data_IF_374292487183
#
_entry.id   IF_374292487183
#
_cell.length_a   1.000
_cell.length_b   1.000
_cell.length_c   1.000
_cell.angle_alpha   90.00
_cell.angle_beta   90.00
_cell.angle_gamma   90.00
#
_symmetry.space_group_name_H-M   'P 1'
#
loop_
_entity.id
_entity.type
_entity.pdbx_description
1 polymer ?
#
# COMPACT_ATOMS: atom_id res chain seq x y z
N UNK A 1 60.22 12.41 -4.89
CA UNK A 1 59.02 12.02 -5.76
C UNK A 1 58.38 11.13 -6.13
N UNK A 2 59.06 10.07 -6.26
CA UNK A 2 58.39 8.33 -5.83
C UNK A 2 57.58 8.85 -4.38
N UNK A 3 57.53 8.70 -3.35
CA UNK A 3 57.28 8.37 -2.08
C UNK A 3 55.98 9.75 -1.98
N UNK A 4 56.19 10.63 -2.58
CA UNK A 4 54.65 11.93 -2.22
C UNK A 4 53.77 10.86 -3.62
N UNK A 5 53.93 10.29 -4.43
CA UNK A 5 53.04 9.86 -5.49
C UNK A 5 52.34 8.59 -4.63
N UNK A 6 53.08 7.87 -4.21
CA UNK A 6 52.49 6.76 -3.06
C UNK A 6 51.83 7.40 -2.33
N UNK A 7 52.05 8.33 -1.24
CA UNK A 7 51.41 9.00 -0.60
C UNK A 7 49.84 9.11 -0.84
N UNK A 8 50.03 9.70 -2.11
CA UNK A 8 49.02 10.28 -2.89
C UNK A 8 47.83 9.03 -3.32
N UNK A 9 48.59 8.22 -3.89
CA UNK A 9 47.94 7.14 -4.06
C UNK A 9 46.88 6.10 -2.94
N UNK A 10 48.03 6.27 -1.51
CA UNK A 10 47.39 5.24 -0.49
C UNK A 10 46.09 6.57 0.13
N UNK A 11 46.34 7.41 -0.26
CA UNK A 11 44.80 8.42 0.06
C UNK A 11 43.81 8.24 -0.66
N UNK A 12 44.05 7.79 -1.74
CA UNK A 12 43.28 8.31 -2.55
C UNK A 12 42.60 6.80 -2.70
N UNK A 13 43.23 5.67 -2.42
CA UNK A 13 42.60 3.99 -2.36
C UNK A 13 41.82 4.18 -1.10
N UNK A 14 42.27 4.79 0.43
CA UNK A 14 41.53 5.13 1.55
C UNK A 14 40.09 5.53 0.99
N UNK A 15 40.15 6.78 0.73
CA UNK A 15 39.00 7.59 0.31
C UNK A 15 38.16 6.53 -0.98
N UNK A 16 38.55 6.22 -1.73
CA UNK A 16 37.35 4.95 -2.80
C UNK A 16 36.87 4.31 -1.73
N UNK A 17 37.63 3.38 -0.54
CA UNK A 17 37.10 2.51 0.31
C UNK A 17 36.08 2.97 1.14
N UNK A 18 36.51 4.40 1.47
CA UNK A 18 35.21 5.16 2.48
C UNK A 18 33.87 5.24 1.84
N UNK A 19 34.07 5.52 0.62
CA UNK A 19 32.95 6.37 -0.17
C UNK A 19 31.97 5.24 -0.82
N UNK A 20 32.85 3.93 -0.81
CA UNK A 20 32.25 2.46 -1.00
C UNK A 20 31.32 2.38 0.11
N UNK A 21 31.76 2.46 0.99
CA UNK A 21 31.30 1.91 2.65
C UNK A 21 30.20 2.77 2.74
N UNK A 22 30.13 4.24 2.78
CA UNK A 22 29.35 5.26 2.77
C UNK A 22 27.70 4.38 1.80
N UNK A 23 28.55 4.24 0.23
CA UNK A 23 27.45 3.64 -0.88
C UNK A 23 26.73 2.62 -0.45
N UNK A 24 26.97 2.14 0.15
CA UNK A 24 26.50 0.40 0.76
C UNK A 24 25.96 0.72 2.06
N UNK A 25 25.86 2.01 2.92
CA UNK A 25 25.04 2.37 4.21
C UNK A 25 24.08 2.70 3.35
N UNK A 26 24.13 3.35 2.34
CA UNK A 26 22.82 4.96 2.41
C UNK A 26 22.27 3.47 1.44
N UNK A 27 22.62 3.09 0.23
CA UNK A 27 21.65 2.01 -0.08
C UNK A 27 21.49 1.11 0.57
N UNK A 28 21.62 0.48 1.63
CA UNK A 28 20.65 -0.19 2.42
C UNK A 28 19.77 0.14 3.44
N UNK A 29 19.87 1.92 3.90
CA UNK A 29 19.52 2.66 4.32
C UNK A 29 17.82 2.99 3.36
N UNK A 30 17.88 3.77 2.15
CA UNK A 30 17.07 3.76 1.41
C UNK A 30 16.28 2.09 0.95
N UNK A 31 16.88 1.37 1.11
CA UNK A 31 16.40 0.19 0.69
C UNK A 31 15.01 -0.18 1.99
N UNK A 32 15.27 0.11 3.39
CA UNK A 32 15.03 0.26 4.70
C UNK A 32 13.39 1.02 4.95
N UNK A 33 14.04 2.61 3.75
CA UNK A 33 12.69 3.28 4.08
C UNK A 33 11.76 2.73 2.84
N UNK A 34 11.95 2.27 1.55
CA UNK A 34 11.53 1.72 0.58
C UNK A 34 10.35 0.71 1.34
N UNK A 35 11.09 0.10 1.96
CA UNK A 35 10.25 -1.36 2.65
C UNK A 35 9.20 -0.72 3.45
N UNK A 36 9.47 0.19 4.42
CA UNK A 36 9.05 0.99 5.32
C UNK A 36 7.70 1.59 4.83
N UNK A 37 7.96 2.17 3.85
CA UNK A 37 6.71 3.08 2.75
C UNK A 37 6.08 1.97 2.26
N UNK A 38 6.37 0.97 1.96
CA UNK A 38 5.42 0.02 1.11
C UNK A 38 4.98 -1.04 2.28
N UNK A 39 4.95 -1.32 3.77
CA UNK A 39 4.31 -1.10 4.56
C UNK A 39 3.60 -0.65 5.26
N UNK A 40 3.16 0.76 5.19
CA UNK A 40 2.95 1.61 5.49
C UNK A 40 1.73 1.56 4.56
N UNK A 41 1.30 1.69 3.35
CA UNK A 41 0.59 1.45 2.51
C UNK A 41 -0.68 0.32 3.02
N UNK A 42 -0.21 -0.72 3.51
CA UNK A 42 -1.34 -1.27 4.44
C UNK A 42 -1.29 -1.17 5.63
N UNK A 43 -2.59 -1.02 6.09
CA UNK A 43 -2.95 -0.96 7.54
C UNK A 43 -2.99 -2.12 7.86
N UNK A 44 -1.82 -2.88 8.66
CA UNK A 44 -1.45 -3.96 9.28
C UNK A 44 -3.00 -4.38 10.00
N UNK A 45 -3.32 -3.61 11.20
CA UNK A 45 -4.36 -3.89 12.01
C UNK A 45 -5.79 -3.97 11.31
N UNK A 46 -5.91 -3.03 9.80
CA UNK A 46 -7.06 -3.73 9.02
C UNK A 46 -6.69 -4.94 8.47
N UNK A 47 -5.84 -5.41 7.58
CA UNK A 47 -4.98 -6.77 7.62
C UNK A 47 -5.67 -8.01 8.12
N UNK A 48 -4.97 -7.81 9.78
CA UNK A 48 -4.63 -8.89 10.71
C UNK A 48 -6.63 -8.93 10.73
N UNK A 49 -7.31 -8.17 11.02
CA UNK A 49 -8.90 -7.86 11.57
C UNK A 49 -9.55 -8.49 10.15
N UNK A 50 -9.38 -8.15 9.01
CA UNK A 50 -10.11 -8.84 7.83
C UNK A 50 -9.68 -10.43 8.20
N UNK A 51 -8.28 -10.94 8.21
CA UNK A 51 -8.00 -12.20 8.48
C UNK A 51 -8.99 -12.61 9.62
N UNK A 52 -8.67 -12.19 10.42
CA UNK A 52 -9.74 -12.98 11.33
C UNK A 52 -11.35 -12.99 11.61
N UNK A 53 -11.69 -12.36 11.03
CA UNK A 53 -13.16 -12.09 9.96
C UNK A 53 -13.28 -13.09 9.13
N UNK A 54 -12.40 -13.88 8.29
CA UNK A 54 -12.29 -14.92 7.45
C UNK A 54 -12.40 -16.04 7.87
N UNK A 55 -11.51 -16.06 9.04
CA UNK A 55 -11.43 -17.23 10.24
C UNK A 55 -13.03 -17.64 10.85
N UNK A 56 -12.80 -16.69 11.48
CA UNK A 56 -14.67 -16.58 11.86
C UNK A 56 -15.68 -17.46 11.19
N UNK A 57 -15.81 -16.19 10.06
CA UNK A 57 -17.06 -16.85 8.63
C UNK A 57 -16.79 -18.63 8.29
N UNK A 58 -15.09 -18.36 8.33
CA UNK A 58 -15.38 -20.01 7.76
C UNK A 58 -15.15 -21.04 8.63
N UNK A 59 -15.51 -20.93 9.81
CA UNK A 59 -15.81 -21.60 11.11
C UNK A 59 -17.16 -21.66 11.43
N UNK A 60 -18.21 -20.80 10.96
CA UNK A 60 -19.71 -19.91 10.82
C UNK A 60 -20.15 -21.28 9.43
N UNK A 61 -19.33 -21.77 8.79
CA UNK A 61 -19.46 -22.58 7.53
C UNK A 61 -20.03 -21.55 6.29
N UNK A 62 -19.74 -20.16 6.65
CA UNK A 62 -20.42 -19.19 5.61
C UNK A 62 -19.55 -19.54 4.34
N UNK A 63 -19.10 -19.84 3.70
CA UNK A 63 -18.87 -20.16 2.56
C UNK A 63 -18.49 -19.40 1.50
N UNK A 64 -19.48 -18.64 1.11
CA UNK A 64 -20.10 -17.65 0.15
C UNK A 64 -19.17 -16.35 0.78
N UNK A 65 -19.69 -15.84 1.77
CA UNK A 65 -19.08 -14.83 2.70
C UNK A 65 -17.17 -15.04 3.01
N UNK A 66 -17.08 -16.45 2.97
CA UNK A 66 -15.51 -16.53 2.53
C UNK A 66 -14.69 -16.08 1.28
N UNK A 67 -15.46 -16.61 0.59
CA UNK A 67 -14.75 -16.53 -0.97
C UNK A 67 -14.56 -15.01 -1.33
N UNK A 68 -16.13 -13.62 -1.05
CA UNK A 68 -16.22 -12.49 -1.31
C UNK A 68 -15.48 -11.96 -0.61
N UNK A 69 -14.84 -12.04 1.14
CA UNK A 69 -14.19 -11.42 1.61
C UNK A 69 -12.70 -11.60 1.21
N UNK A 70 -12.33 -13.07 0.88
CA UNK A 70 -11.05 -12.94 0.28
C UNK A 70 -10.69 -12.81 -1.26
N UNK A 71 -11.73 -12.92 -1.99
CA UNK A 71 -11.08 -12.12 -3.23
C UNK A 71 -11.24 -10.74 -3.03
N UNK A 72 -12.22 -9.76 -2.40
CA UNK A 72 -11.74 -8.38 -2.13
C UNK A 72 -10.69 -8.14 -1.80
N UNK A 73 -10.37 -8.73 -0.53
CA UNK A 73 -8.97 -8.78 0.23
C UNK A 73 -7.57 -9.01 -0.76
N UNK A 74 -7.83 -9.84 -1.67
CA UNK A 74 -6.65 -10.17 -2.89
C UNK A 74 -6.80 -9.34 -3.52
N UNK A 75 -7.90 -8.41 -4.68
CA UNK A 75 -7.85 -7.32 -4.96
C UNK A 75 -7.15 -5.95 -4.56
N UNK A 76 -7.07 -5.90 -2.82
CA UNK A 76 -7.15 -4.57 -2.12
C UNK A 76 -5.23 -4.54 -2.37
N UNK A 77 -4.78 -5.82 -1.99
CA UNK A 77 -3.59 -6.26 -2.07
C UNK A 77 -2.80 -6.13 -3.63
N UNK A 78 -3.34 -6.62 -3.86
CA UNK A 78 -3.12 -6.31 -5.68
C UNK A 78 -2.46 -4.72 -6.36
N UNK A 79 -3.97 -4.14 -5.84
CA UNK A 79 -3.38 -2.75 -6.45
C UNK A 79 -2.63 -2.21 -5.00
N UNK A 80 -2.36 -2.41 -3.82
CA UNK A 80 -2.13 -1.88 -2.99
C UNK A 80 0.04 -2.14 -3.13
N UNK A 81 0.16 -3.13 -4.25
CA UNK A 81 1.54 -3.27 -4.73
C UNK A 81 2.22 -3.04 -6.04
N UNK A 82 1.01 -2.26 -6.95
CA UNK A 82 1.16 -2.10 -8.28
C UNK A 82 2.39 -0.87 -7.92
N UNK A 83 3.01 -0.63 -8.98
CA UNK A 83 3.98 0.72 -8.96
C UNK A 83 3.44 1.90 -8.64
N UNK A 84 4.12 2.96 -7.60
CA UNK A 84 3.50 4.33 -7.67
C UNK A 84 3.62 5.47 -8.88
N UNK A 85 4.10 4.91 -9.91
CA UNK A 85 4.80 5.39 -10.66
C UNK A 85 3.48 5.27 -11.86
N UNK A 86 2.83 4.27 -12.30
CA UNK A 86 2.11 4.24 -13.45
C UNK A 86 0.65 4.92 -12.76
N UNK A 87 0.09 5.58 -13.43
CA UNK A 87 -1.03 6.85 -13.41
C UNK A 87 -2.65 5.94 -13.55
N UNK A 88 -2.81 5.62 -12.57
CA UNK A 88 -3.97 5.14 -11.74
C UNK A 88 -5.37 5.27 -12.80
N UNK A 89 -6.53 4.87 -13.49
CA UNK A 89 -7.69 5.45 -13.93
C UNK A 89 -8.46 5.32 -12.40
N UNK A 90 -9.46 6.78 -13.00
CA UNK A 90 -10.73 6.59 -11.87
C UNK A 90 -11.68 5.40 -11.49
N UNK A 91 -11.40 4.62 -12.64
CA UNK A 91 -12.10 3.38 -12.48
C UNK A 91 -11.46 2.31 -11.73
N UNK A 92 -10.47 2.49 -11.28
CA UNK A 92 -9.16 1.48 -10.63
C UNK A 92 -9.71 1.88 -9.32
N UNK A 93 -9.70 3.31 -8.70
CA UNK A 93 -9.64 3.81 -7.34
C UNK A 93 -11.10 3.56 -6.96
N UNK A 94 -12.02 3.60 -8.06
CA UNK A 94 -13.17 3.05 -7.63
C UNK A 94 -13.48 1.54 -7.45
N UNK A 95 -12.98 0.82 -8.02
CA UNK A 95 -12.52 -0.83 -8.06
C UNK A 95 -11.82 -0.90 -6.37
N UNK A 96 -11.04 -0.48 -6.02
CA UNK A 96 -10.28 -0.39 -4.69
C UNK A 96 -11.37 0.13 -3.46
N UNK A 97 -11.82 1.39 -3.75
CA UNK A 97 -13.07 1.93 -2.69
C UNK A 97 -14.03 0.70 -2.33
N UNK A 98 -14.49 -0.13 -3.49
CA UNK A 98 -15.56 -0.72 -3.46
C UNK A 98 -15.20 -1.99 -2.74
N UNK A 99 -14.28 -2.16 -2.99
CA UNK A 99 -13.30 -3.73 -2.38
C UNK A 99 -13.09 -3.55 -0.95
N UNK A 100 -12.71 -2.40 -0.59
CA UNK A 100 -12.64 -1.53 0.91
C UNK A 100 -13.36 -1.74 2.16
N UNK A 101 -14.67 -0.89 1.22
CA UNK A 101 -15.79 -0.96 1.48
C UNK A 101 -17.15 -2.54 1.51
N UNK A 102 -16.80 -3.51 0.45
CA UNK A 102 -17.08 -4.60 0.78
C UNK A 102 -16.88 -5.59 2.07
N UNK A 103 -15.83 -5.14 2.28
CA UNK A 103 -14.93 -6.42 3.40
C UNK A 103 -15.39 -5.10 4.88
N UNK A 104 -15.55 -3.68 4.88
CA UNK A 104 -15.91 -2.95 6.03
C UNK A 104 -17.36 -3.24 6.28
N UNK A 105 -18.50 -3.84 5.21
CA UNK A 105 -19.72 -4.30 5.17
C UNK A 105 -19.91 -5.65 5.85
N UNK A 106 -19.17 -6.50 5.19
CA UNK A 106 -19.14 -7.84 5.32
C UNK A 106 -18.49 -7.97 7.33
N UNK A 107 -17.35 -7.04 8.65
CA UNK A 107 -17.01 -6.79 8.88
C UNK A 107 -18.16 -6.38 9.92
N UNK A 108 -18.75 -5.09 9.39
CA UNK A 108 -20.05 -4.29 10.18
C UNK A 108 -21.22 -4.80 10.42
N UNK A 109 -21.87 -6.30 9.18
CA UNK A 109 -22.85 -5.92 8.88
C UNK A 109 -23.84 -5.02 8.26
N UNK A 110 -25.14 -5.10 9.24
CA UNK A 110 -26.13 -4.56 9.23
C UNK A 110 -26.22 -2.94 9.16
N UNK A 111 -25.02 -2.77 9.84
CA UNK A 111 -24.70 -1.11 10.34
C UNK A 111 -23.74 -0.23 9.00
N UNK A 112 -23.41 -0.60 8.59
CA UNK A 112 -22.74 -0.25 7.19
C UNK A 112 -23.75 -0.56 5.52
N UNK A 113 -24.02 0.54 5.35
CA UNK A 113 -24.94 0.29 3.79
C UNK A 113 -23.27 1.50 2.92
N UNK A 114 -23.49 0.94 1.76
CA UNK A 114 -23.00 2.48 0.76
C UNK A 114 -23.28 2.27 -0.30
N UNK A 115 -23.37 3.19 -0.97
CA UNK A 115 -23.82 3.29 -2.70
C UNK A 115 -22.22 4.46 -3.36
N UNK A 116 -21.64 3.35 -3.93
CA UNK A 116 -20.65 4.23 -5.17
C UNK A 116 -21.46 4.66 -6.45
N UNK A 117 -21.77 6.09 -6.59
CA UNK A 117 -21.97 6.64 -7.83
C UNK A 117 -20.49 7.82 -8.08
N UNK A 118 -21.13 6.66 -9.61
CA UNK A 118 -19.35 7.21 -10.45
C UNK A 118 -20.40 7.11 -12.13
N UNK A 119 -19.69 8.44 -12.75
CA UNK A 119 -20.08 8.32 -13.95
C UNK A 119 -19.25 8.08 -14.78
N UNK A 120 -19.85 7.07 -15.67
CA UNK A 120 -19.21 6.51 -16.58
C UNK A 120 -18.35 6.86 -17.74
N UNK A 121 -18.40 8.21 -17.68
CA UNK A 121 -17.19 9.42 -18.59
C UNK A 121 -16.01 9.68 -18.08
N UNK A 122 -16.03 9.34 -16.42
CA UNK A 122 -14.77 9.68 -15.84
C UNK A 122 -13.72 8.37 -15.23
N UNK A 123 -14.93 7.49 -15.66
CA UNK A 123 -14.04 5.77 -15.28
C UNK A 123 -12.64 5.66 -16.31
N UNK A 124 -12.17 6.28 -17.04
CA UNK A 124 -11.30 6.14 -17.75
C UNK A 124 -10.21 7.44 -17.76
N UNK A 125 -10.62 8.38 -17.13
CA UNK A 125 -9.62 9.76 -17.20
C UNK A 125 -8.25 8.98 -16.50
N UNK A 126 -7.18 9.40 -16.85
CA UNK A 126 -5.58 9.36 -15.41
C UNK A 126 -6.16 9.61 -14.68
N UNK A 127 -5.60 9.38 -13.47
CA UNK A 127 -5.73 9.91 -11.92
C UNK A 127 -4.65 10.12 -11.57
N UNK A 128 -3.77 11.91 -11.49
CA UNK A 128 -2.57 11.68 -10.76
C UNK A 128 -3.10 11.74 -9.00
N UNK A 129 -2.31 10.55 -8.73
CA UNK A 129 -2.45 9.94 -7.37
C UNK A 129 -2.71 10.77 -5.96
N UNK A 130 -2.79 11.88 -6.45
CA UNK A 130 -3.02 13.00 -5.21
C UNK A 130 -4.23 13.33 -4.91
N UNK A 131 -4.86 12.65 -5.66
CA UNK A 131 -6.55 13.49 -5.25
C UNK A 131 -7.75 12.14 -4.27
N UNK A 132 -7.28 10.85 -4.37
CA UNK A 132 -8.18 10.18 -3.84
C UNK A 132 -7.49 9.64 -2.94
N UNK A 133 -6.01 9.43 -2.75
CA UNK A 133 -4.78 9.38 -1.31
C UNK A 133 -5.35 9.90 -0.08
N UNK A 134 -6.13 10.95 -0.33
CA UNK A 134 -6.97 11.87 0.41
C UNK A 134 -7.69 11.02 1.58
N UNK A 135 -8.45 10.43 0.77
CA UNK A 135 -9.43 9.69 1.28
C UNK A 135 -9.14 8.58 1.45
N UNK A 136 -7.78 8.12 1.18
CA UNK A 136 -7.10 6.85 2.24
C UNK A 136 -6.85 7.07 3.25
N UNK A 137 -6.62 8.62 3.73
CA UNK A 137 -6.61 8.69 4.99
C UNK A 137 -7.75 9.03 5.70
N UNK A 138 -8.65 9.47 5.32
CA UNK A 138 -9.68 10.74 5.84
C UNK A 138 -10.55 9.72 5.67
N UNK A 139 -11.21 8.06 5.11
CA UNK A 139 -12.51 7.70 5.57
C UNK A 139 -12.53 7.57 6.92
N UNK A 140 -12.19 8.55 7.88
CA UNK A 140 -13.09 9.15 8.79
C UNK A 140 -14.46 8.50 8.85
N UNK A 141 -14.66 7.50 9.25
CA UNK A 141 -16.20 7.05 9.46
C UNK A 141 -17.01 8.01 10.57
N UNK A 142 -16.87 9.25 10.25
CA UNK A 142 -17.75 10.16 11.17
C UNK A 142 -18.75 10.41 10.27
N UNK A 143 -19.41 9.45 9.34
CA UNK A 143 -20.77 9.53 9.01
C UNK A 143 -21.26 8.15 9.68
N UNK A 144 -20.85 7.28 10.60
CA UNK A 144 -21.69 6.34 10.93
C UNK A 144 -22.07 6.79 12.70
N UNK A 145 -22.99 7.92 12.25
CA UNK A 145 -23.78 7.72 13.52
C UNK A 145 -24.17 6.58 14.22
N UNK A 146 -23.62 6.28 15.33
CA UNK A 146 -24.13 5.03 16.07
C UNK A 146 -25.71 5.87 16.53
#
# INVERSE_FOLDING_TARGET
>A
EIGSLTRSFNVMTHRIRELMEQNVKEQEQKRKIELKALQSQINPHFLYNTLDSIIWMAEGKKNEEVVIMTASLARLLRQSISNEDELVTVGQEIEYVRSYLTIQKMRYKDKLEFEIKADPSITQVPNHSSGIAAARGECNLSWLKI
#
